data_IF_024693839006
#
_entry.id   IF_024693839006
#
_cell.length_a   1.000
_cell.length_b   1.000
_cell.length_c   1.000
_cell.angle_alpha   90.00
_cell.angle_beta   90.00
_cell.angle_gamma   90.00
#
_symmetry.space_group_name_H-M   'P 1'
#
loop_
_entity.id
_entity.type
_entity.pdbx_description
1 polymer ?
#
# COMPACT_ATOMS: atom_id res chain seq x y z
N UNK A 1 -11.06 -5.08 82.44
CA UNK A 1 -10.73 -3.91 81.24
C UNK A 1 -10.05 -4.96 79.92
N UNK A 2 -10.91 -5.97 79.59
CA UNK A 2 -9.76 -6.86 78.64
C UNK A 2 -10.67 -6.27 77.34
N UNK A 3 -9.08 -6.07 76.72
CA UNK A 3 -9.55 -5.39 75.10
C UNK A 3 -9.22 -7.28 74.04
N UNK A 4 -10.14 -7.13 73.42
CA UNK A 4 -10.48 -8.15 72.31
C UNK A 4 -9.44 -7.68 70.74
N UNK A 5 -8.83 -8.24 70.61
CA UNK A 5 -7.71 -8.21 69.47
C UNK A 5 -9.04 -9.29 68.15
N UNK A 6 -9.79 -8.42 67.41
CA UNK A 6 -10.12 -9.28 66.19
C UNK A 6 -9.15 -9.38 65.40
N UNK A 7 -8.65 -10.75 64.74
CA UNK A 7 -7.54 -10.94 63.59
C UNK A 7 -8.73 -11.00 62.44
N UNK A 8 -8.59 -10.04 61.56
CA UNK A 8 -9.20 -10.91 59.86
C UNK A 8 -8.14 -11.14 59.51
N UNK A 9 -8.38 -12.44 59.01
CA UNK A 9 -7.79 -13.17 58.27
C UNK A 9 -8.33 -12.74 57.00
N UNK A 10 -7.06 -12.03 55.98
CA UNK A 10 -7.46 -11.52 54.34
C UNK A 10 -7.29 -13.13 53.69
N UNK A 11 -8.30 -13.51 52.98
CA UNK A 11 -8.32 -14.63 52.45
C UNK A 11 -8.10 -13.91 51.21
N UNK A 12 -6.88 -14.16 50.46
CA UNK A 12 -6.36 -14.22 49.23
C UNK A 12 -7.18 -15.03 48.47
N UNK A 13 -8.10 -14.98 47.83
CA UNK A 13 -8.49 -15.37 46.43
C UNK A 13 -7.97 -15.19 45.41
N UNK A 14 -6.80 -16.29 44.93
CA UNK A 14 -5.94 -16.54 44.06
C UNK A 14 -6.75 -16.96 42.98
N UNK A 15 -7.25 -16.06 42.30
CA UNK A 15 -8.04 -16.67 40.91
C UNK A 15 -7.05 -17.30 39.98
N UNK A 16 -6.65 -17.82 40.05
CA UNK A 16 -5.99 -18.70 39.09
C UNK A 16 -6.85 -18.40 37.41
N UNK A 17 -6.14 -17.44 37.17
CA UNK A 17 -6.74 -17.13 35.75
C UNK A 17 -5.79 -18.52 34.98
N UNK A 18 -7.30 -19.37 34.74
CA UNK A 18 -6.46 -20.08 33.36
C UNK A 18 -5.55 -19.67 32.04
N UNK A 19 -4.54 -19.37 32.02
CA UNK A 19 -4.13 -18.72 30.73
C UNK A 19 -4.27 -19.38 29.82
N UNK A 20 -5.45 -19.45 29.22
CA UNK A 20 -5.55 -19.68 27.67
C UNK A 20 -4.92 -20.34 26.86
N UNK A 21 -3.88 -21.34 26.49
CA UNK A 21 -2.60 -21.46 26.27
C UNK A 21 -2.85 -21.27 24.57
N UNK A 22 -1.76 -20.76 24.82
CA UNK A 22 -1.50 -20.04 23.18
C UNK A 22 -1.42 -20.85 21.85
N UNK A 23 -2.03 -20.80 21.24
CA UNK A 23 -1.81 -21.92 19.99
C UNK A 23 -1.12 -21.38 18.71
N UNK A 24 -0.12 -20.10 19.07
CA UNK A 24 0.54 -19.79 18.28
C UNK A 24 2.00 -19.21 19.55
N UNK A 25 3.72 -19.68 19.04
CA UNK A 25 4.60 -19.23 19.88
C UNK A 25 5.44 -18.82 18.30
N UNK A 26 6.24 -17.65 18.92
CA UNK A 26 7.40 -17.28 18.29
C UNK A 26 8.59 -16.96 19.49
N UNK A 27 9.92 -17.40 18.65
CA UNK A 27 11.22 -17.06 19.57
C UNK A 27 11.82 -16.41 19.13
N UNK A 28 13.09 -15.39 19.26
CA UNK A 28 13.70 -14.64 18.55
C UNK A 28 14.86 -14.97 19.27
N UNK A 29 16.16 -14.78 18.68
CA UNK A 29 17.31 -14.48 18.74
C UNK A 29 18.16 -14.14 17.68
N UNK A 30 18.72 -12.58 18.29
CA UNK A 30 18.78 -11.90 17.01
C UNK A 30 20.46 -10.84 17.43
N UNK A 31 21.56 -12.01 16.94
CA UNK A 31 22.43 -10.60 17.18
C UNK A 31 22.40 -9.28 16.64
N UNK A 32 23.23 -7.86 17.23
CA UNK A 32 23.03 -6.79 16.79
C UNK A 32 21.99 -6.10 16.32
N UNK A 33 20.96 -7.07 17.40
CA UNK A 33 19.55 -6.07 17.89
C UNK A 33 20.29 -4.67 18.94
N UNK A 34 19.37 -3.54 18.65
CA UNK A 34 20.02 -2.67 19.54
C UNK A 34 18.74 -1.68 20.02
N UNK A 35 17.52 -2.12 20.12
CA UNK A 35 16.10 -2.34 20.83
C UNK A 35 15.98 -2.93 22.05
N UNK A 36 15.72 -1.98 22.97
CA UNK A 36 14.80 -2.58 23.87
C UNK A 36 13.71 -3.68 24.04
N UNK A 37 12.77 -3.18 22.96
CA UNK A 37 11.11 -3.26 22.47
C UNK A 37 11.25 -3.94 21.05
N UNK A 38 10.21 -4.59 21.23
CA UNK A 38 9.54 -4.90 19.54
C UNK A 38 8.06 -4.51 19.47
N UNK A 39 7.75 -3.93 18.74
CA UNK A 39 6.52 -3.68 18.09
C UNK A 39 5.44 -4.31 17.54
N UNK A 40 4.35 -5.46 17.85
CA UNK A 40 3.65 -6.19 16.95
C UNK A 40 2.50 -5.39 16.14
N UNK A 41 2.59 -5.35 14.89
CA UNK A 41 1.25 -5.09 13.99
C UNK A 41 0.64 -5.30 13.68
N UNK A 42 -0.58 -5.90 13.85
CA UNK A 42 -1.71 -7.24 13.58
C UNK A 42 -2.38 -6.63 12.53
N UNK A 43 -2.54 -5.45 11.63
CA UNK A 43 -3.45 -4.80 10.98
C UNK A 43 -4.38 -3.34 11.72
N UNK A 44 -4.87 -3.01 10.48
CA UNK A 44 -5.27 -1.48 10.61
C UNK A 44 -6.42 -1.46 11.91
N UNK A 45 -6.28 -0.50 12.90
CA UNK A 45 -7.47 -0.49 14.01
C UNK A 45 -7.36 -1.47 15.02
N UNK A 46 -6.16 -2.56 14.72
CA UNK A 46 -5.96 -3.41 15.84
C UNK A 46 -5.07 -2.78 16.87
N UNK A 47 -4.84 -2.58 18.44
CA UNK A 47 -3.78 -1.84 18.93
C UNK A 47 -2.63 -3.07 19.12
N UNK A 48 -0.76 -2.30 18.86
CA UNK A 48 0.02 -3.07 18.47
C UNK A 48 0.24 -3.42 20.08
N UNK A 49 1.18 -4.86 19.69
CA UNK A 49 1.42 -5.19 21.17
C UNK A 49 2.95 -4.87 21.34
N UNK A 50 3.60 -4.69 22.58
CA UNK A 50 4.75 -4.30 22.84
C UNK A 50 5.20 -5.36 23.48
N UNK A 51 6.75 -6.02 23.08
CA UNK A 51 7.18 -7.47 23.24
C UNK A 51 8.79 -6.54 24.02
N UNK A 52 9.39 -7.35 25.43
CA UNK A 52 10.59 -6.89 25.56
C UNK A 52 11.78 -7.02 25.18
N UNK A 53 12.65 -7.01 24.96
CA UNK A 53 13.71 -7.83 24.31
C UNK A 53 14.99 -7.46 25.22
N UNK A 54 15.53 -8.60 25.58
CA UNK A 54 16.83 -8.78 26.33
C UNK A 54 17.89 -9.27 25.54
N UNK A 55 19.42 -8.59 25.10
CA UNK A 55 20.30 -9.09 24.37
C UNK A 55 19.64 -9.70 22.90
N UNK A 56 18.85 -8.90 22.32
CA UNK A 56 18.39 -9.39 21.04
C UNK A 56 17.51 -10.58 21.13
N UNK A 57 16.90 -11.32 22.58
CA UNK A 57 16.13 -12.45 22.42
C UNK A 57 15.08 -11.91 23.09
N UNK A 58 13.55 -12.67 21.87
CA UNK A 58 12.63 -12.32 23.01
C UNK A 58 11.63 -13.49 22.45
N UNK A 59 9.98 -13.89 23.14
CA UNK A 59 9.45 -14.81 22.59
C UNK A 59 8.17 -13.98 22.78
N UNK A 60 7.04 -14.16 21.91
CA UNK A 60 5.75 -13.80 21.57
C UNK A 60 4.74 -15.14 21.64
N UNK A 61 3.54 -14.83 21.81
CA UNK A 61 2.65 -15.61 22.08
C UNK A 61 1.20 -15.05 21.80
N UNK A 62 0.48 -15.98 20.80
CA UNK A 62 -1.17 -15.35 20.75
C UNK A 62 -2.09 -16.40 20.33
N UNK A 63 -2.91 -16.22 20.68
CA UNK A 63 -3.95 -17.02 20.10
C UNK A 63 -4.90 -16.35 18.98
N UNK A 64 -4.89 -17.24 17.59
CA UNK A 64 -4.93 -16.66 16.85
C UNK A 64 -6.28 -17.60 16.13
N UNK A 65 -7.26 -16.64 15.70
CA UNK A 65 -8.46 -17.52 14.88
C UNK A 65 -8.68 -18.21 13.63
N UNK A 66 -7.27 -17.49 13.29
CA UNK A 66 -6.78 -17.81 11.51
C UNK A 66 -5.26 -17.20 11.25
N UNK A 67 -4.60 -17.98 10.06
CA UNK A 67 -3.49 -17.42 9.90
C UNK A 67 -3.87 -15.83 9.40
N UNK A 68 -2.88 -15.19 10.06
CA UNK A 68 -2.73 -13.85 9.36
C UNK A 68 -1.02 -13.59 9.77
N UNK A 69 -0.82 -12.42 8.72
CA UNK A 69 0.36 -11.75 8.59
C UNK A 69 0.32 -10.65 9.82
N UNK A 70 1.85 -10.76 10.57
CA UNK A 70 2.08 -9.66 11.60
C UNK A 70 3.60 -9.24 11.38
N UNK A 71 3.81 -8.02 11.30
CA UNK A 71 5.16 -7.24 11.12
C UNK A 71 5.42 -6.90 12.74
N UNK A 72 6.63 -7.57 13.05
CA UNK A 72 7.44 -7.09 13.69
C UNK A 72 8.83 -6.07 13.47
N UNK A 73 8.67 -5.08 13.97
CA UNK A 73 9.50 -3.66 13.99
C UNK A 73 9.87 -3.01 15.45
N UNK A 74 11.06 -2.41 15.09
CA UNK A 74 11.19 -1.98 16.07
C UNK A 74 10.88 -0.40 16.59
N UNK A 75 10.73 -0.31 17.51
CA UNK A 75 10.30 1.67 17.72
C UNK A 75 10.93 2.29 17.06
N UNK A 76 11.98 2.67 16.55
CA UNK A 76 12.82 3.37 15.60
C UNK A 76 12.25 3.03 14.36
N UNK A 77 11.96 1.96 13.65
CA UNK A 77 11.51 1.43 12.35
C UNK A 77 10.23 1.99 12.35
N UNK A 78 8.99 1.94 13.33
CA UNK A 78 8.03 2.46 13.44
C UNK A 78 8.05 4.14 13.46
N UNK A 79 8.79 4.88 13.96
CA UNK A 79 8.98 6.45 13.63
C UNK A 79 9.74 6.82 12.32
N UNK A 80 10.38 5.60 11.06
CA UNK A 80 10.90 6.04 10.46
C UNK A 80 12.23 6.25 10.72
N UNK A 81 13.19 5.79 11.26
CA UNK A 81 14.48 6.09 12.29
C UNK A 81 15.36 4.85 12.20
N UNK A 82 15.05 3.95 11.96
CA UNK A 82 15.50 2.41 12.19
C UNK A 82 14.98 1.46 10.97
N UNK A 83 15.66 0.48 10.50
CA UNK A 83 15.49 -0.06 9.89
C UNK A 83 15.16 -1.61 10.30
N UNK A 84 15.01 -2.74 11.18
CA UNK A 84 14.86 -3.68 11.81
C UNK A 84 13.22 -3.81 11.55
N UNK A 85 13.11 -4.53 10.63
CA UNK A 85 11.42 -4.91 10.34
C UNK A 85 11.23 -6.20 9.93
N UNK A 86 10.34 -7.15 10.69
CA UNK A 86 10.67 -8.44 9.42
C UNK A 86 8.93 -8.31 9.68
N UNK A 87 7.97 -9.27 8.48
CA UNK A 87 7.15 -10.09 8.29
C UNK A 87 6.87 -11.30 8.33
N UNK A 88 5.73 -11.92 9.10
CA UNK A 88 5.76 -13.29 9.85
C UNK A 88 4.44 -13.65 9.63
N UNK A 89 4.08 -14.71 8.70
CA UNK A 89 2.59 -15.38 8.84
C UNK A 89 2.74 -16.33 10.22
N UNK A 90 1.54 -15.44 10.97
CA UNK A 90 1.29 -16.14 11.91
C UNK A 90 0.06 -17.37 11.84
N UNK A 91 0.61 -18.73 12.16
CA UNK A 91 -0.58 -19.54 11.64
C UNK A 91 -0.99 -20.26 12.53
N UNK A 92 -1.91 -20.83 13.81
CA UNK A 92 -2.57 -21.39 14.36
C UNK A 92 -1.80 -22.75 14.20
N UNK A 93 -1.43 -23.80 15.78
CA UNK A 93 -0.94 -24.52 16.36
C UNK A 93 0.57 -24.68 16.23
N UNK A 94 1.47 -23.27 15.33
CA UNK A 94 2.70 -23.39 15.02
C UNK A 94 3.69 -22.66 15.53
N UNK A 95 5.00 -23.02 15.78
CA UNK A 95 6.22 -22.53 16.16
C UNK A 95 7.35 -21.91 15.33
N UNK A 96 7.24 -21.04 15.44
CA UNK A 96 8.14 -20.20 14.77
C UNK A 96 9.43 -19.83 15.59
N UNK A 97 10.40 -20.22 14.99
CA UNK A 97 12.08 -19.17 15.09
C UNK A 97 12.51 -18.83 14.68
N UNK A 98 13.07 -17.46 14.76
CA UNK A 98 13.98 -16.38 14.23
C UNK A 98 15.37 -16.47 14.06
N UNK A 99 16.25 -16.42 13.83
CA UNK A 99 17.78 -16.66 14.56
C UNK A 99 18.74 -15.85 13.23
N UNK A 100 19.67 -15.53 13.72
CA UNK A 100 20.65 -14.67 12.57
C UNK A 100 21.31 -13.63 13.83
N UNK A 101 21.34 -12.83 12.80
CA UNK A 101 22.10 -10.91 12.70
C UNK A 101 20.95 -10.06 11.90
N UNK A 102 20.78 -8.97 13.10
CA UNK A 102 19.51 -8.29 12.72
C UNK A 102 19.69 -6.92 11.23
N UNK A 103 21.19 -7.19 11.68
CA UNK A 103 21.85 -6.21 10.43
C UNK A 103 22.33 -6.46 9.07
N UNK A 104 22.50 -8.06 9.04
CA UNK A 104 22.51 -8.59 7.43
C UNK A 104 21.65 -9.71 7.47
N UNK A 105 21.64 -10.49 7.88
CA UNK A 105 20.66 -11.98 7.58
C UNK A 105 20.17 -12.85 8.60
N UNK A 106 18.97 -13.02 9.05
CA UNK A 106 18.26 -13.94 10.03
C UNK A 106 17.63 -15.04 9.29
N UNK A 107 17.56 -15.93 9.25
CA UNK A 107 16.49 -17.18 8.95
C UNK A 107 15.48 -17.21 9.86
N UNK A 108 14.07 -18.20 9.48
CA UNK A 108 12.84 -18.68 10.13
C UNK A 108 13.17 -19.72 10.05
N UNK A 109 12.63 -20.79 11.07
CA UNK A 109 12.64 -21.85 11.30
C UNK A 109 11.41 -22.20 12.29
N UNK A 110 11.17 -23.84 12.45
CA UNK A 110 10.38 -24.54 13.52
C UNK A 110 9.45 -25.35 13.32
N UNK A 111 8.41 -25.46 13.27
CA UNK A 111 7.31 -26.45 13.13
C UNK A 111 7.21 -26.96 12.08
N UNK A 112 6.31 -27.47 11.37
CA UNK A 112 6.38 -28.33 9.74
C UNK A 112 6.15 -27.38 8.67
N UNK A 113 5.20 -26.21 9.40
CA UNK A 113 5.02 -25.06 8.05
C UNK A 113 6.11 -24.12 8.07
N UNK A 114 6.91 -23.85 9.36
CA UNK A 114 8.00 -22.99 8.78
C UNK A 114 9.49 -23.64 8.28
N UNK A 115 9.27 -25.08 8.27
CA UNK A 115 10.23 -25.53 7.37
C UNK A 115 9.84 -25.58 5.80
N UNK A 116 8.68 -25.68 6.13
CA UNK A 116 8.11 -25.10 3.99
C UNK A 116 8.07 -23.70 4.05
N UNK A 117 8.24 -22.72 4.75
CA UNK A 117 8.57 -21.48 4.92
C UNK A 117 9.61 -20.92 4.57
N UNK A 118 10.70 -21.62 5.38
CA UNK A 118 11.81 -21.62 4.97
C UNK A 118 12.58 -21.92 3.41
N UNK A 119 12.35 -22.70 2.86
CA UNK A 119 12.02 -23.44 1.08
C UNK A 119 11.62 -22.05 0.60
N UNK A 120 10.53 -21.82 0.91
CA UNK A 120 9.91 -20.88 0.38
C UNK A 120 10.46 -19.32 -0.13
N UNK A 121 11.28 -19.45 1.09
CA UNK A 121 11.89 -17.79 1.25
C UNK A 121 13.17 -18.06 0.31
N UNK A 122 13.75 -18.84 0.32
CA UNK A 122 14.98 -19.57 -0.51
C UNK A 122 14.76 -19.30 -1.89
N UNK A 123 13.68 -19.98 -2.09
CA UNK A 123 12.75 -19.94 -3.14
C UNK A 123 13.19 -18.23 -3.92
N UNK A 124 12.49 -17.57 -3.24
CA UNK A 124 11.69 -16.48 -3.29
C UNK A 124 13.02 -15.23 -3.43
N UNK A 125 14.15 -15.51 -2.58
CA UNK A 125 15.70 -14.99 -2.46
C UNK A 125 16.44 -15.21 -3.77
N UNK A 126 15.89 -16.25 -4.54
CA UNK A 126 16.63 -16.54 -5.75
C UNK A 126 16.30 -16.74 -6.61
N UNK A 127 14.88 -16.61 -6.63
CA UNK A 127 13.96 -15.87 -7.83
C UNK A 127 14.36 -14.82 -8.52
N UNK A 128 14.31 -13.91 -7.29
CA UNK A 128 14.35 -11.99 -7.04
C UNK A 128 15.51 -11.88 -7.41
N UNK A 129 16.71 -12.82 -7.60
CA UNK A 129 18.17 -12.24 -7.16
C UNK A 129 18.69 -11.33 -8.80
N UNK A 130 18.16 -11.70 -10.12
CA UNK A 130 18.70 -11.53 -10.96
C UNK A 130 18.05 -10.20 -11.11
N UNK A 131 16.23 -10.27 -10.73
CA UNK A 131 15.88 -8.66 -11.33
C UNK A 131 16.21 -7.62 -10.36
N UNK A 132 16.85 -8.22 -8.87
CA UNK A 132 16.88 -7.41 -8.11
C UNK A 132 18.55 -6.78 -8.03
N UNK A 133 19.65 -7.54 -8.38
CA UNK A 133 20.85 -7.44 -9.08
C UNK A 133 20.97 -6.25 -10.33
N UNK A 134 19.80 -6.17 -11.12
CA UNK A 134 19.61 -6.10 -12.25
C UNK A 134 19.23 -4.38 -11.70
N UNK A 135 17.91 -4.21 -11.06
CA UNK A 135 17.71 -2.60 -10.50
C UNK A 135 18.71 -2.22 -9.40
N UNK A 136 19.53 -2.73 -9.02
CA UNK A 136 20.66 -2.21 -8.11
C UNK A 136 21.93 -2.04 -9.08
N UNK A 137 22.03 -2.38 -10.19
CA UNK A 137 22.91 -2.19 -10.97
C UNK A 137 22.61 -0.64 -11.80
N UNK A 138 21.00 -0.68 -12.03
CA UNK A 138 20.62 0.94 -12.65
C UNK A 138 20.33 1.87 -11.74
N UNK A 139 20.17 1.83 -10.31
CA UNK A 139 20.49 2.42 -9.25
C UNK A 139 21.64 3.60 -9.44
N UNK A 140 23.00 2.13 -9.49
CA UNK A 140 24.51 3.23 -9.71
C UNK A 140 24.28 3.51 -10.47
N UNK A 141 24.18 3.39 -11.85
CA UNK A 141 24.40 3.78 -13.07
C UNK A 141 23.48 5.49 -13.27
N UNK A 142 22.25 5.52 -12.37
CA UNK A 142 22.00 7.10 -12.18
C UNK A 142 22.23 7.49 -11.06
N UNK A 143 23.05 7.48 -10.14
CA UNK A 143 24.03 7.91 -8.94
C UNK A 143 25.39 8.00 -9.62
N UNK A 144 25.61 8.07 -10.93
CA UNK A 144 27.20 8.13 -11.27
C UNK A 144 26.55 9.09 -12.82
N UNK A 145 25.14 9.55 -12.87
CA UNK A 145 25.04 10.91 -13.67
C UNK A 145 24.29 10.46 -14.83
N UNK A 146 24.05 9.33 -15.28
CA UNK A 146 22.93 8.65 -16.19
C UNK A 146 21.58 9.32 -15.96
N UNK A 147 21.15 9.34 -17.41
CA UNK A 147 19.60 10.15 -17.37
C UNK A 147 18.50 9.21 -17.22
N UNK A 148 17.95 9.26 -16.24
CA UNK A 148 16.61 8.70 -15.93
C UNK A 148 15.74 8.16 -16.98
N UNK A 149 15.80 8.76 -18.08
CA UNK A 149 14.98 8.33 -19.20
C UNK A 149 15.72 7.63 -19.93
N UNK A 150 17.25 7.46 -19.98
CA UNK A 150 17.63 6.27 -20.46
C UNK A 150 17.70 4.90 -19.59
N UNK A 151 17.46 5.40 -19.17
CA UNK A 151 17.47 3.80 -17.26
C UNK A 151 15.91 3.48 -17.67
N UNK A 152 14.72 4.21 -17.93
CA UNK A 152 13.70 3.73 -17.95
C UNK A 152 13.43 3.29 -19.10
N UNK A 153 13.71 3.52 -20.71
CA UNK A 153 14.03 3.12 -21.59
C UNK A 153 14.39 1.78 -21.33
N UNK A 154 15.97 1.22 -21.19
CA UNK A 154 16.48 0.37 -20.79
C UNK A 154 15.50 -0.50 -19.55
N UNK A 155 15.16 -0.39 -18.46
CA UNK A 155 14.18 -1.27 -17.48
C UNK A 155 13.36 -1.91 -18.26
N UNK A 156 12.56 -1.19 -19.22
CA UNK A 156 10.99 -1.23 -19.90
C UNK A 156 11.48 -2.18 -20.71
N UNK A 157 12.51 -2.05 -21.58
CA UNK A 157 13.22 -3.28 -22.27
C UNK A 157 13.69 -4.95 -21.79
N UNK A 158 13.59 -4.68 -20.66
CA UNK A 158 14.79 -5.48 -20.21
C UNK A 158 13.50 -6.50 -18.90
N UNK A 159 13.08 -5.74 -18.09
CA UNK A 159 12.42 -5.83 -16.91
C UNK A 159 11.20 -7.01 -16.79
N UNK A 160 10.67 -7.10 -18.34
CA UNK A 160 9.31 -8.09 -18.70
C UNK A 160 10.38 -9.61 -18.87
N UNK A 161 11.17 -9.53 -19.45
CA UNK A 161 12.25 -10.66 -19.40
C UNK A 161 12.53 -11.33 -18.05
N UNK A 162 13.17 -10.38 -17.17
CA UNK A 162 13.55 -10.78 -15.92
C UNK A 162 12.40 -10.97 -15.11
N UNK A 163 11.34 -10.33 -14.95
CA UNK A 163 10.30 -10.69 -14.26
C UNK A 163 9.19 -12.38 -14.56
N UNK A 164 9.66 -12.27 -15.51
CA UNK A 164 8.80 -13.64 -16.07
C UNK A 164 9.91 -15.03 -15.38
N UNK A 165 11.10 -14.51 -16.02
CA UNK A 165 12.23 -15.98 -15.06
C UNK A 165 12.00 -16.18 -13.82
N UNK A 166 11.65 -15.20 -13.11
CA UNK A 166 11.30 -15.21 -11.76
C UNK A 166 9.93 -15.74 -11.22
N UNK A 167 9.04 -15.31 -11.90
CA UNK A 167 7.41 -16.05 -11.99
C UNK A 167 7.39 -17.47 -12.51
N UNK A 168 7.90 -18.26 -13.57
CA UNK A 168 8.28 -19.30 -14.07
C UNK A 168 9.00 -20.19 -12.99
N UNK A 169 10.33 -19.27 -12.03
CA UNK A 169 10.94 -20.31 -10.88
C UNK A 169 9.68 -20.38 -9.84
N UNK A 170 8.77 -19.58 -9.97
CA UNK A 170 8.26 -19.89 -8.30
C UNK A 170 7.07 -20.40 -8.67
N UNK A 171 6.31 -20.25 -9.99
CA UNK A 171 5.39 -21.56 -10.30
C UNK A 171 5.48 -22.82 -10.45
N UNK A 172 6.66 -22.84 -11.11
CA UNK A 172 7.41 -24.16 -10.92
C UNK A 172 8.19 -25.06 -9.39
N UNK A 173 8.42 -24.20 -8.52
CA UNK A 173 8.09 -24.60 -7.22
C UNK A 173 6.66 -25.29 -6.98
N UNK A 174 5.91 -24.31 -6.62
CA UNK A 174 4.54 -24.76 -6.04
C UNK A 174 3.84 -25.67 -7.31
N UNK A 175 4.42 -25.88 -8.24
CA UNK A 175 3.94 -27.50 -9.07
C UNK A 175 4.56 -28.65 -8.58
N UNK A 176 5.62 -28.52 -8.39
CA UNK A 176 6.06 -29.53 -7.60
C UNK A 176 5.98 -29.62 -6.08
N UNK A 177 5.70 -28.41 -5.16
CA UNK A 177 5.04 -28.81 -3.96
C UNK A 177 3.79 -28.52 -3.81
N UNK A 178 2.61 -28.91 -4.16
CA UNK A 178 1.15 -28.10 -4.58
C UNK A 178 0.97 -28.09 -2.73
N UNK A 179 1.28 -29.55 -2.13
CA UNK A 179 0.56 -30.12 -0.45
C UNK A 179 1.10 -28.77 0.12
N UNK A 180 2.42 -28.03 -0.41
CA UNK A 180 2.64 -26.77 1.14
C UNK A 180 2.23 -25.71 1.32
N UNK A 181 1.86 -26.13 2.50
CA UNK A 181 0.67 -24.92 2.97
C UNK A 181 1.60 -23.52 2.87
N UNK A 182 2.69 -23.59 3.06
CA UNK A 182 3.44 -22.31 2.82
C UNK A 182 3.75 -21.31 1.73
N UNK A 183 3.47 -22.66 0.76
CA UNK A 183 2.64 -22.03 -0.97
C UNK A 183 1.90 -20.66 -0.63
N UNK A 184 1.35 -20.60 0.15
CA UNK A 184 -0.23 -19.57 0.22
C UNK A 184 0.87 -18.26 0.76
N UNK A 185 1.29 -17.83 0.94
CA UNK A 185 2.34 -17.07 1.12
C UNK A 185 3.29 -16.51 0.09
N UNK A 186 2.94 -17.11 -0.82
CA UNK A 186 3.80 -16.43 -2.15
C UNK A 186 2.58 -15.46 -2.75
N UNK A 187 1.47 -15.42 -2.63
CA UNK A 187 0.33 -14.66 -3.19
C UNK A 187 0.87 -12.84 -2.33
N UNK A 188 1.24 -13.00 -1.84
CA UNK A 188 2.58 -11.76 -1.79
C UNK A 188 3.45 -11.37 -2.48
N UNK A 189 3.92 -11.89 -3.29
CA UNK A 189 4.28 -11.61 -4.08
C UNK A 189 3.64 -11.28 -5.71
N UNK A 190 2.79 -11.64 -5.72
CA UNK A 190 1.81 -11.00 -7.03
C UNK A 190 0.40 -10.07 -6.40
N UNK A 191 0.49 -8.93 -7.42
CA UNK A 191 -0.78 -8.00 -7.81
C UNK A 191 -1.70 -7.85 -8.90
N UNK A 192 -1.07 -8.85 -9.37
CA UNK A 192 -2.14 -9.30 -10.68
C UNK A 192 -3.18 -10.73 -10.76
N UNK A 193 -4.10 -10.26 -11.14
CA UNK A 193 -5.27 -11.49 -10.38
C UNK A 193 -4.87 -12.69 -11.54
N UNK A 194 -4.26 -12.59 -12.55
CA UNK A 194 -4.62 -13.69 -13.40
C UNK A 194 -3.05 -14.76 -13.38
N UNK A 195 -1.84 -13.76 -12.41
CA UNK A 195 -0.86 -14.75 -11.57
C UNK A 195 -1.11 -15.18 -10.52
N UNK A 196 -2.51 -14.64 -9.59
CA UNK A 196 -2.74 -15.20 -8.30
C UNK A 196 -3.51 -16.20 -8.25
N UNK A 197 -4.50 -16.08 -9.84
CA UNK A 197 -5.55 -17.60 -10.01
C UNK A 197 -4.26 -18.78 -10.98
N UNK A 198 -3.47 -18.43 -11.11
CA UNK A 198 -2.43 -19.69 -12.19
C UNK A 198 -1.69 -19.97 -10.75
N UNK A 199 -1.30 -19.00 -9.76
CA UNK A 199 -0.70 -19.61 -8.33
C UNK A 199 -2.16 -20.68 -7.50
N UNK A 200 -3.06 -20.18 -7.71
CA UNK A 200 -4.15 -20.72 -7.00
C UNK A 200 -4.79 -21.89 -7.50
N UNK A 201 -4.35 -22.04 -8.89
CA UNK A 201 -4.57 -23.22 -9.44
C UNK A 201 -3.66 -24.72 -9.60
N UNK A 202 -2.22 -24.18 -8.88
CA UNK A 202 -1.41 -25.05 -8.90
C UNK A 202 -1.40 -25.86 -7.25
N UNK A 203 -1.99 -24.93 -6.79
CA UNK A 203 -2.07 -25.43 -4.98
C UNK A 203 -3.17 -26.49 -4.83
N UNK A 204 -2.61 -27.45 -3.98
CA UNK A 204 -3.29 -28.63 -3.89
C UNK A 204 -4.82 -28.59 -3.39
N UNK A 205 -5.70 -29.01 -3.46
CA UNK A 205 -7.67 -28.95 -2.61
C UNK A 205 -7.33 -28.65 -0.78
N UNK A 206 -6.47 -29.41 -0.53
CA UNK A 206 -5.94 -29.38 1.45
C UNK A 206 -5.60 -27.89 1.17
N UNK A 207 -4.93 -27.35 0.58
CA UNK A 207 -3.88 -26.21 0.83
C UNK A 207 -5.09 -25.15 0.63
N UNK A 208 -6.10 -25.20 -0.91
CA UNK A 208 -7.39 -24.43 -0.78
C UNK A 208 -7.73 -23.84 -0.01
N UNK A 209 -8.42 -24.95 0.74
CA UNK A 209 -9.44 -24.90 1.76
C UNK A 209 -9.07 -25.05 3.18
N UNK A 210 -7.82 -25.04 3.12
CA UNK A 210 -7.03 -25.21 4.66
C UNK A 210 -7.04 -24.07 5.37
N UNK A 211 -5.97 -24.23 6.11
CA UNK A 211 -6.21 -22.51 7.22
C UNK A 211 -5.68 -21.49 6.59
N UNK A 212 -4.48 -21.73 5.57
CA UNK A 212 -4.21 -20.22 4.57
C UNK A 212 -5.00 -19.97 3.97
N UNK A 213 -6.17 -20.44 3.76
CA UNK A 213 -7.12 -19.61 2.92
C UNK A 213 -7.52 -18.26 3.69
N UNK A 214 -7.68 -17.76 5.15
CA UNK A 214 -7.47 -16.82 5.34
C UNK A 214 -7.01 -15.81 5.25
N UNK A 215 -5.33 -16.43 5.42
CA UNK A 215 -4.30 -15.24 4.87
C UNK A 215 -4.47 -15.10 3.47
N UNK A 216 -4.62 -15.43 2.38
CA UNK A 216 -4.26 -15.20 0.70
C UNK A 216 -5.40 -14.80 0.17
N UNK A 217 -6.82 -14.98 0.85
CA UNK A 217 -7.71 -15.08 0.07
C UNK A 217 -8.39 -13.16 0.01
N UNK A 218 -8.19 -12.75 0.93
CA UNK A 218 -8.28 -10.90 1.29
C UNK A 218 -7.34 -10.66 0.12
N UNK A 219 -6.02 -10.78 -0.27
CA UNK A 219 -5.31 -10.47 -1.09
C UNK A 219 -5.74 -10.30 -2.99
N UNK A 220 -6.73 -11.75 -2.74
CA UNK A 220 -6.79 -12.29 -4.17
C UNK A 220 -8.38 -11.20 -4.63
N UNK A 221 -9.12 -11.44 -3.41
CA UNK A 221 -10.26 -10.33 -3.31
C UNK A 221 -10.26 -9.14 -3.52
N UNK A 222 -8.94 -8.26 -3.18
CA UNK A 222 -8.67 -7.24 -3.09
C UNK A 222 -7.81 -6.80 -4.54
N UNK A 223 -7.00 -7.58 -5.03
CA UNK A 223 -6.90 -7.35 -6.28
C UNK A 223 -7.72 -7.54 -7.35
N UNK A 224 -8.94 -8.30 -7.28
CA UNK A 224 -10.09 -8.35 -8.48
C UNK A 224 -10.47 -7.56 -8.19
N UNK A 225 -10.63 -6.66 -7.11
CA UNK A 225 -11.64 -5.00 -6.71
C UNK A 225 -10.39 -4.25 -7.45
N UNK A 226 -9.46 -4.17 -7.35
CA UNK A 226 -8.70 -2.99 -8.01
C UNK A 226 -8.61 -3.22 -9.36
N UNK A 227 -8.24 -4.64 -9.94
CA UNK A 227 -8.56 -5.24 -11.47
C UNK A 227 -9.83 -3.97 -11.60
N UNK A 228 -11.10 -4.64 -11.49
CA UNK A 228 -12.54 -4.36 -12.01
C UNK A 228 -12.18 -2.70 -11.70
N UNK A 229 -11.90 -1.79 -10.41
CA UNK A 229 -11.78 -0.17 -10.51
C UNK A 229 -10.54 0.13 -11.89
N UNK A 230 -10.20 -0.43 -12.11
CA UNK A 230 -9.22 -0.36 -13.46
C UNK A 230 -9.87 -0.09 -14.77
N UNK A 231 -10.17 -1.19 -14.65
CA UNK A 231 -11.11 -1.43 -16.27
C UNK A 231 -12.09 -0.84 -16.19
N UNK A 232 -12.67 -0.41 -14.86
CA UNK A 232 -13.77 1.63 -14.83
C UNK A 232 -13.31 2.19 -15.30
N UNK A 233 -12.32 2.48 -14.59
CA UNK A 233 -11.65 3.78 -14.40
C UNK A 233 -11.07 3.91 -16.23
N UNK A 234 -10.47 2.82 -17.19
CA UNK A 234 -10.16 2.67 -18.67
C UNK A 234 -11.25 3.01 -19.97
N UNK A 235 -12.87 2.27 -19.00
CA UNK A 235 -13.82 2.94 -19.84
C UNK A 235 -14.38 4.29 -19.81
N UNK A 236 -14.37 4.77 -18.54
CA UNK A 236 -14.43 6.64 -18.09
C UNK A 236 -13.88 7.29 -18.26
N UNK A 237 -12.67 7.37 -18.70
CA UNK A 237 -11.57 8.25 -18.72
C UNK A 237 -10.98 8.24 -19.57
N UNK A 238 -11.25 7.12 -20.94
CA UNK A 238 -10.98 7.21 -22.09
C UNK A 238 -10.99 8.06 -22.95
N UNK A 239 -10.23 8.76 -23.86
CA UNK A 239 -9.95 10.28 -24.62
C UNK A 239 -11.67 9.92 -25.41
N UNK A 240 -12.00 11.04 -25.85
CA UNK A 240 -13.49 11.35 -26.53
C UNK A 240 -14.51 11.03 -25.96
N UNK A 241 -14.35 10.20 -24.25
CA UNK A 241 -15.64 9.94 -23.32
C UNK A 241 -16.26 11.42 -22.98
N UNK A 242 -17.33 11.38 -22.91
CA UNK A 242 -17.85 12.67 -22.48
C UNK A 242 -17.83 12.46 -20.67
N UNK A 243 -17.14 13.93 -20.05
CA UNK A 243 -16.77 14.12 -18.92
C UNK A 243 -18.30 13.91 -18.06
N UNK A 244 -18.35 13.67 -17.25
CA UNK A 244 -19.68 13.49 -15.75
C UNK A 244 -19.79 14.91 -15.37
N UNK A 245 -20.58 15.12 -15.69
CA UNK A 245 -21.86 16.62 -15.21
C UNK A 245 -21.90 16.27 -13.83
N UNK A 246 -21.16 17.27 -12.98
CA UNK A 246 -21.37 17.23 -11.41
C UNK A 246 -21.68 18.74 -11.42
N UNK A 247 -22.42 18.92 -10.02
CA UNK A 247 -22.87 20.30 -9.53
C UNK A 247 -22.09 20.06 -7.56
N UNK A 248 -21.09 20.89 -7.40
CA UNK A 248 -20.60 21.19 -6.09
C UNK A 248 -20.51 22.48 -5.68
N UNK A 249 -20.00 22.72 -4.34
CA UNK A 249 -20.03 23.74 -3.91
C UNK A 249 -18.29 24.41 -4.01
N UNK A 250 -18.70 25.43 -4.28
CA UNK A 250 -17.33 26.37 -4.81
C UNK A 250 -16.72 27.20 -3.01
N UNK A 251 -15.72 27.50 -3.19
CA UNK A 251 -15.27 28.33 -1.84
C UNK A 251 -15.98 29.28 -1.30
N UNK A 252 -16.84 30.22 -1.80
CA UNK A 252 -18.10 30.72 -1.26
C UNK A 252 -19.35 29.95 -0.83
N UNK A 253 -19.37 28.91 -1.14
CA UNK A 253 -20.63 27.90 -0.53
C UNK A 253 -21.70 27.95 -2.25
N UNK A 254 -21.67 28.72 -3.28
CA UNK A 254 -22.26 28.55 -4.28
C UNK A 254 -22.58 27.33 -5.19
N UNK A 255 -23.36 26.98 -5.54
CA UNK A 255 -23.29 25.50 -6.65
C UNK A 255 -22.70 26.16 -7.76
N UNK A 256 -21.37 25.06 -8.00
CA UNK A 256 -21.00 25.06 -9.01
C UNK A 256 -20.92 24.05 -10.25
N UNK A 257 -21.02 24.27 -11.35
CA UNK A 257 -21.71 22.99 -12.09
C UNK A 257 -20.69 23.05 -13.17
N UNK A 258 -19.80 22.01 -13.63
CA UNK A 258 -18.97 21.56 -14.17
C UNK A 258 -18.84 22.32 -15.64
N UNK A 259 -20.58 22.12 -16.49
CA UNK A 259 -20.50 21.90 -17.66
C UNK A 259 -20.93 23.45 -17.94
N UNK A 260 -21.08 24.38 -17.03
CA UNK A 260 -20.63 25.98 -17.07
C UNK A 260 -19.15 26.34 -17.27
N UNK A 261 -18.45 25.42 -17.62
CA UNK A 261 -16.88 25.77 -17.98
C UNK A 261 -17.06 25.69 -19.91
N UNK A 262 -18.07 24.81 -20.19
CA UNK A 262 -18.01 24.77 -21.82
C UNK A 262 -17.43 25.92 -22.52
N UNK A 263 -17.03 25.47 -23.89
CA UNK A 263 -16.00 26.65 -24.72
C UNK A 263 -14.69 26.58 -23.87
N UNK A 264 -14.32 26.24 -22.67
CA UNK A 264 -12.58 26.07 -22.56
C UNK A 264 -12.78 24.75 -22.65
N UNK A 265 -10.83 25.06 -22.03
CA UNK A 265 -10.37 23.42 -21.84
C UNK A 265 -10.37 23.34 -20.29
N UNK A 266 -10.67 22.36 -20.13
CA UNK A 266 -10.51 22.20 -18.61
C UNK A 266 -9.86 21.31 -17.47
N UNK A 267 -9.14 21.63 -16.66
CA UNK A 267 -8.28 20.49 -15.97
C UNK A 267 -9.15 20.00 -14.65
N UNK A 268 -9.78 18.83 -14.78
CA UNK A 268 -10.09 18.72 -13.27
C UNK A 268 -8.78 17.98 -12.76
N UNK A 269 -9.22 19.08 -11.95
CA UNK A 269 -7.32 18.30 -10.52
C UNK A 269 -8.31 18.06 -9.41
N UNK A 270 -8.36 16.61 -9.19
CA UNK A 270 -8.54 16.01 -7.99
C UNK A 270 -7.58 15.73 -6.83
N UNK A 271 -7.40 16.10 -5.75
CA UNK A 271 -6.60 16.53 -5.04
C UNK A 271 -7.21 16.69 -3.80
N UNK A 272 -6.25 16.94 -2.46
CA UNK A 272 -6.83 17.24 -1.16
C UNK A 272 -5.54 17.43 -0.50
N UNK A 273 -5.76 18.21 0.55
CA UNK A 273 -4.91 19.25 1.73
C UNK A 273 -4.02 18.36 1.98
N UNK A 274 -3.96 16.78 2.21
CA UNK A 274 -3.10 15.45 2.98
C UNK A 274 -2.37 14.96 1.91
N UNK A 275 -2.36 15.99 0.26
CA UNK A 275 -1.81 14.54 -0.51
C UNK A 275 -0.51 15.77 -1.04
N UNK A 276 0.59 14.76 -0.12
CA UNK A 276 1.96 15.79 -0.79
C UNK A 276 1.86 15.76 -1.87
N UNK A 277 1.86 14.71 -2.83
CA UNK A 277 2.34 15.11 -4.27
C UNK A 277 1.51 16.35 -4.80
N UNK A 278 0.07 15.95 -4.95
CA UNK A 278 -0.94 17.00 -4.68
C UNK A 278 -0.14 18.36 -4.89
N UNK A 279 0.48 18.86 -3.39
CA UNK A 279 1.40 20.06 -2.78
C UNK A 279 2.18 20.17 -3.54
N UNK A 280 3.07 19.01 -3.94
CA UNK A 280 4.54 19.40 -4.61
C UNK A 280 4.64 20.00 -6.02
N UNK A 281 3.39 19.52 -6.47
CA UNK A 281 3.11 19.50 -8.02
C UNK A 281 2.31 21.21 -8.21
N UNK A 282 2.17 21.80 -7.15
CA UNK A 282 1.00 23.10 -7.50
C UNK A 282 1.86 24.05 -7.13
N UNK A 283 3.70 24.33 -7.43
CA UNK A 283 4.19 25.57 -8.05
C UNK A 283 4.29 25.47 -9.70
N UNK A 284 4.37 24.45 -10.41
CA UNK A 284 4.71 24.08 -11.87
C UNK A 284 3.36 23.93 -12.31
N UNK A 285 1.65 23.61 -11.41
CA UNK A 285 0.54 24.18 -12.40
C UNK A 285 0.38 25.68 -12.09
N UNK A 286 0.77 26.66 -11.30
CA UNK A 286 0.42 27.97 -10.96
C UNK A 286 1.17 28.67 -12.31
N UNK A 287 2.97 27.98 -12.40
CA UNK A 287 3.06 29.19 -13.62
C UNK A 287 2.67 28.60 -14.79
N UNK A 288 1.95 27.34 -15.58
CA UNK A 288 1.53 26.90 -16.54
C UNK A 288 -0.34 27.58 -16.37
N UNK A 289 -0.91 27.83 -15.53
CA UNK A 289 -2.59 28.87 -15.50
C UNK A 289 -1.58 29.96 -15.80
N UNK A 290 -0.28 30.61 -14.81
CA UNK A 290 -0.05 31.96 -15.26
C UNK A 290 -0.06 32.08 -17.31
N UNK A 291 1.02 31.26 -17.82
CA UNK A 291 1.61 30.85 -18.96
C UNK A 291 0.23 30.48 -20.26
N UNK A 292 -0.53 29.93 -19.61
CA UNK A 292 -1.65 29.85 -20.70
C UNK A 292 -3.10 30.83 -20.14
N UNK A 293 -3.35 31.93 -19.51
CA UNK A 293 -3.93 32.58 -19.10
C UNK A 293 -4.49 32.94 -19.40
N UNK A 294 -6.09 32.89 -19.65
CA UNK A 294 -7.60 32.78 -20.45
C UNK A 294 -7.87 31.27 -21.69
N UNK A 295 -6.86 30.35 -22.24
CA UNK A 295 -6.78 29.34 -23.05
C UNK A 295 -7.41 28.64 -22.00
N UNK A 296 -7.51 28.16 -20.54
CA UNK A 296 -7.85 26.98 -19.93
C UNK A 296 -8.41 27.61 -18.54
N UNK A 297 -9.27 26.47 -18.10
CA UNK A 297 -9.69 26.75 -16.85
C UNK A 297 -8.94 25.03 -15.71
N UNK A 298 -8.98 25.67 -14.27
CA UNK A 298 -8.41 24.85 -13.37
C UNK A 298 -9.68 24.39 -12.44
N UNK A 299 -10.07 23.13 -12.37
CA UNK A 299 -11.14 22.66 -11.53
C UNK A 299 -10.69 21.94 -10.76
N UNK A 300 -10.22 22.84 -9.37
CA UNK A 300 -9.80 21.75 -8.04
C UNK A 300 -10.95 21.59 -7.88
N UNK A 301 -10.76 19.72 -7.54
CA UNK A 301 -12.14 19.42 -6.70
C UNK A 301 -11.48 18.35 -5.72
N UNK A 302 -11.72 19.45 -4.71
CA UNK A 302 -10.48 18.37 -3.08
C UNK A 302 -11.61 17.21 -2.79
N UNK A 303 -11.02 16.09 -2.26
CA UNK A 303 -11.14 15.19 -1.93
C UNK A 303 -10.75 14.38 -0.13
N UNK A 304 -11.97 14.02 0.00
CA UNK A 304 -11.82 13.67 1.34
C UNK A 304 -10.85 14.06 2.44
N UNK A 305 -11.35 16.01 2.61
CA UNK A 305 -11.20 16.77 3.12
C UNK A 305 -12.00 16.63 4.58
N UNK A 306 -12.15 17.92 5.33
CA UNK A 306 -13.23 18.64 5.75
C UNK A 306 -13.40 20.03 4.91
N UNK A 307 -14.77 20.26 5.07
CA UNK A 307 -14.13 22.25 4.70
C UNK A 307 -13.21 23.10 5.02
N UNK A 308 -13.07 22.84 6.19
CA UNK A 308 -12.24 23.85 6.68
C UNK A 308 -11.09 23.47 6.45
N UNK A 309 -10.55 22.19 6.37
CA UNK A 309 -8.68 22.24 5.49
C UNK A 309 -8.55 22.08 4.15
N UNK A 310 -9.49 22.17 3.88
CA UNK A 310 -9.78 22.35 1.87
C UNK A 310 -9.50 23.82 2.04
N UNK A 311 -10.35 24.79 2.65
CA UNK A 311 -10.55 26.37 2.47
C UNK A 311 -9.16 26.97 2.92
N UNK A 312 -8.55 26.23 4.11
CA UNK A 312 -7.23 26.59 4.65
C UNK A 312 -6.16 26.13 3.87
N UNK A 313 -6.23 25.39 3.05
CA UNK A 313 -4.97 24.99 2.18
C UNK A 313 -5.07 25.70 0.65
N UNK A 314 -6.50 26.03 0.32
CA UNK A 314 -6.24 27.04 -0.61
C UNK A 314 -5.80 28.31 -0.66
N UNK A 315 -6.45 28.76 0.65
CA UNK A 315 -5.51 29.83 0.84
C UNK A 315 -3.52 29.96 1.22
N UNK A 316 -3.50 29.15 2.44
CA UNK A 316 -2.17 29.20 2.09
C UNK A 316 -1.22 28.76 1.38
N UNK A 317 -1.91 27.66 -0.33
CA UNK A 317 -1.17 27.89 -1.19
C UNK A 317 -1.47 28.59 -1.85
N UNK A 318 -2.05 29.70 -1.76
CA UNK A 318 -2.99 30.52 -2.36
C UNK A 318 -2.68 30.22 -4.22
N UNK A 319 -3.60 29.57 -4.03
CA UNK A 319 -4.05 28.69 -5.43
C UNK A 319 -5.04 29.58 -6.31
N UNK A 320 -4.87 30.15 -7.65
CA UNK A 320 -5.80 31.04 -8.08
C UNK A 320 -6.61 30.71 -8.95
N UNK A 321 -6.78 29.60 -9.18
CA UNK A 321 -8.08 28.78 -10.31
C UNK A 321 -9.24 28.43 -9.08
N UNK A 322 -10.51 27.61 -10.04
CA UNK A 322 -11.33 27.61 -9.27
C UNK A 322 -11.82 26.04 -8.27
N UNK A 323 -12.37 26.47 -7.56
CA UNK A 323 -11.92 25.30 -6.42
C UNK A 323 -13.43 25.09 -5.80
N UNK A 324 -13.72 23.54 -5.78
CA UNK A 324 -14.75 23.05 -5.38
C UNK A 324 -14.80 21.61 -4.41
N UNK A 325 -15.29 21.50 -3.27
CA UNK A 325 -15.47 20.62 -2.01
C UNK A 325 -16.38 19.42 -2.46
N UNK A 326 -15.48 18.30 -2.43
CA UNK A 326 -15.97 17.08 -2.93
C UNK A 326 -16.49 16.63 -1.58
N UNK A 327 -18.04 16.59 -1.34
CA UNK A 327 -18.21 15.69 0.21
C UNK A 327 -18.00 14.39 0.18
N UNK A 328 -17.98 13.45 1.35
CA UNK A 328 -17.92 11.84 1.48
C UNK A 328 -19.31 11.36 0.36
N UNK A 329 -20.34 11.89 0.57
CA UNK A 329 -21.31 11.63 0.04
C UNK A 329 -21.59 11.65 -1.04
N UNK A 330 -20.65 12.02 -1.91
CA UNK A 330 -20.73 12.93 -3.34
C UNK A 330 -20.94 11.37 -4.08
N UNK A 331 -21.06 11.32 -5.56
CA UNK A 331 -20.49 10.31 -6.36
C UNK A 331 -19.52 10.81 -7.39
N UNK A 332 -18.80 11.77 -7.31
CA UNK A 332 -17.86 12.14 -8.48
C UNK A 332 -16.83 11.63 -8.52
N UNK A 333 -16.36 11.10 -7.36
CA UNK A 333 -14.83 9.64 -7.08
C UNK A 333 -15.69 9.19 -7.87
N UNK A 334 -16.91 8.22 -7.94
CA UNK A 334 -16.76 7.37 -8.55
C UNK A 334 -17.22 6.96 -10.11
N UNK A 335 -18.06 8.58 -9.97
CA UNK A 335 -18.35 8.32 -11.78
C UNK A 335 -16.80 8.75 -12.50
N UNK A 336 -15.92 9.25 -12.33
CA UNK A 336 -14.60 9.54 -12.91
C UNK A 336 -13.73 8.36 -12.33
N UNK A 337 -14.23 7.36 -11.84
CA UNK A 337 -13.46 6.21 -11.22
C UNK A 337 -12.33 6.49 -10.34
N UNK A 338 -11.99 7.58 -9.77
CA UNK A 338 -10.62 8.40 -9.40
C UNK A 338 -10.22 7.15 -8.18
N UNK A 339 -8.85 6.88 -8.69
CA UNK A 339 -8.06 5.69 -7.25
C UNK A 339 -7.13 6.39 -6.92
N UNK A 340 -6.59 7.27 -6.93
CA UNK A 340 -5.51 7.92 -6.57
C UNK A 340 -5.24 9.54 -6.82
N UNK A 341 -4.33 10.11 -6.26
CA UNK A 341 -4.40 11.54 -5.98
C UNK A 341 -2.69 11.89 -6.31
N UNK A 342 -2.30 12.92 -7.20
CA UNK A 342 -3.39 13.49 -7.74
C UNK A 342 -3.65 12.89 -9.14
N UNK A 343 -4.77 12.87 -9.41
CA UNK A 343 -5.59 12.76 -10.95
C UNK A 343 -5.92 13.83 -11.39
N UNK A 344 -5.58 14.04 -12.76
CA UNK A 344 -6.02 15.30 -13.97
C UNK A 344 -5.97 14.84 -15.05
N UNK A 345 -7.26 15.19 -15.20
CA UNK A 345 -8.02 15.03 -16.16
C UNK A 345 -8.77 16.20 -16.95
N UNK A 346 -7.96 16.18 -18.35
CA UNK A 346 -8.02 17.54 -19.09
C UNK A 346 -9.22 17.08 -20.42
N UNK A 347 -10.28 18.24 -20.02
CA UNK A 347 -11.19 18.29 -20.89
C UNK A 347 -11.24 19.27 -22.20
N UNK A 348 -11.50 19.21 -23.31
CA UNK A 348 -12.15 19.91 -24.39
C UNK A 348 -12.88 20.88 -23.82
N UNK A 349 -12.92 21.92 -25.02
CA UNK A 349 -14.05 22.75 -25.27
C UNK A 349 -15.83 21.91 -25.15
N UNK A 350 -15.50 20.75 -26.02
CA UNK A 350 -17.09 20.48 -26.14
C UNK A 350 -17.28 19.55 -24.77
N UNK A 351 -16.52 19.24 -23.97
CA UNK A 351 -16.65 18.56 -22.54
C UNK A 351 -16.33 16.98 -22.80
N UNK A 352 -15.60 16.62 -23.56
CA UNK A 352 -14.96 15.03 -24.03
C UNK A 352 -13.63 15.19 -23.10
N UNK A 353 -13.59 14.59 -22.65
CA UNK A 353 -11.95 13.84 -22.38
C UNK A 353 -10.82 13.66 -23.20
N UNK A 354 -9.81 14.72 -23.08
CA UNK A 354 -8.81 14.42 -24.10
C UNK A 354 -8.17 13.54 -23.74
N UNK A 355 -7.72 13.54 -22.13
CA UNK A 355 -6.49 12.97 -21.56
C UNK A 355 -6.55 12.85 -19.96
N UNK A 356 -6.16 11.94 -19.69
CA UNK A 356 -6.24 11.24 -18.05
C UNK A 356 -5.30 11.01 -17.59
N UNK A 357 -4.25 11.66 -16.38
CA UNK A 357 -2.78 11.75 -15.72
C UNK A 357 -2.84 11.37 -14.37
N UNK A 358 -2.11 10.17 -13.60
CA UNK A 358 -2.23 9.89 -12.81
C UNK A 358 -0.83 9.89 -11.53
N UNK A 359 -0.92 11.06 -10.96
CA UNK A 359 0.74 11.15 -9.94
C UNK A 359 0.73 12.40 -11.29
N UNK A 360 1.96 12.78 -10.32
CA UNK A 360 2.33 13.90 -10.91
C UNK A 360 3.62 13.68 -11.77
N UNK A 361 2.73 13.56 -12.97
CA UNK A 361 3.82 13.35 -14.21
C UNK A 361 4.35 14.61 -14.76
N UNK A 362 5.64 14.57 -15.76
CA UNK A 362 5.79 15.57 -16.32
C UNK A 362 5.01 15.58 -17.55
N UNK A 363 4.37 14.40 -18.45
CA UNK A 363 3.70 14.21 -19.32
C UNK A 363 2.48 15.05 -19.50
N UNK A 364 1.89 15.47 -17.93
CA UNK A 364 0.67 16.40 -18.12
C UNK A 364 1.04 17.83 -18.23
N UNK A 365 2.96 18.86 -18.16
CA UNK A 365 2.76 19.94 -18.86
C UNK A 365 2.95 19.51 -20.26
N UNK A 366 3.53 18.55 -20.67
CA UNK A 366 3.57 18.30 -22.28
C UNK A 366 2.44 18.49 -22.94
N UNK A 367 1.54 17.84 -22.60
CA UNK A 367 0.16 17.79 -22.93
C UNK A 367 -0.40 18.94 -22.93
N UNK A 368 -0.45 20.10 -21.85
CA UNK A 368 -0.99 21.35 -22.02
C UNK A 368 0.31 22.25 -23.11
N UNK A 369 1.29 21.95 -23.15
CA UNK A 369 1.55 22.71 -24.72
C UNK A 369 1.12 22.16 -25.74
N UNK A 370 1.02 21.21 -25.96
CA UNK A 370 0.73 20.61 -27.41
C UNK A 370 -1.04 21.04 -27.37
N UNK A 371 -1.67 21.22 -26.67
CA UNK A 371 -3.72 21.24 -26.67
C UNK A 371 -3.55 22.75 -26.58
N UNK A 372 -2.89 23.30 -25.83
CA UNK A 372 -2.73 25.36 -25.89
C UNK A 372 -2.19 25.95 -26.45
N UNK A 373 -0.76 25.51 -26.75
CA UNK A 373 0.29 26.31 -27.51
C UNK A 373 -0.19 26.49 -28.97
N UNK A 374 -1.15 25.70 -29.62
CA UNK A 374 -1.66 26.05 -30.87
C UNK A 374 -2.16 27.38 -30.93
#
# INVERSE_FOLDING_TARGET
MKTAILSATLMLASTVAMAQKSNFQLKVDLKNFNSDSVLVYKGRNVKMDTVLVKNGKFTYSANLDKAAGYVFLSPEAYRGAGQFMFNLPCVPDEKAEVKGDAKTRFDISGSKFYQQYHEVDVLLENANKELRDYEVSLNQRIKNGETQQTIMAEYEQKAPALQKAKDDKIFDFVKQHPDYEACATIFEQFDDVAKMEKLLGLLSENVKNGRMKAFYQPMIDMAKKRAEAEEKAKKVQAAGVEAPDFTLKDIKGNDFKLSSLRGKIVVLDFWGSWCGWCIKGMPKMKEYYEKYKGKFEILGVDCNDTEAKWKAAVEKHQLPWIHVYNPKDSKVLSDYAVQGFPTKIVIDANGKIIKTIVGEDPAFYTLLDEVLGK
#
